data_IF_327343077234
#
_entry.id   IF_327343077234
#
_cell.length_a   1.000
_cell.length_b   1.000
_cell.length_c   1.000
_cell.angle_alpha   90.00
_cell.angle_beta   90.00
_cell.angle_gamma   90.00
#
_symmetry.space_group_name_H-M   'P 1'
#
loop_
_entity.id
_entity.type
_entity.pdbx_description
1 polymer ?
#
# COMPACT_ATOMS: atom_id res chain seq x y z
N UNK A 1 -9.28 7.21 2.00
CA UNK A 1 -10.23 6.12 2.47
C UNK A 1 -10.24 4.79 1.19
N UNK A 2 -10.06 4.92 0.08
CA UNK A 2 -10.10 3.92 -1.20
C UNK A 2 -8.54 3.59 -0.85
N UNK A 3 -6.98 4.68 -1.06
CA UNK A 3 -6.22 3.71 -0.83
C UNK A 3 -5.89 2.99 0.90
N UNK A 4 -6.82 3.10 1.37
CA UNK A 4 -6.68 2.15 2.68
C UNK A 4 -7.56 0.80 2.41
N UNK A 5 -8.54 0.88 1.94
CA UNK A 5 -9.82 0.04 1.36
C UNK A 5 -8.45 -1.34 0.19
N UNK A 6 -8.25 -0.58 -0.59
CA UNK A 6 -7.15 -1.21 -1.31
C UNK A 6 -6.30 -2.39 -0.66
N UNK A 7 -5.62 -1.64 0.52
CA UNK A 7 -4.51 -2.31 1.49
C UNK A 7 -5.21 -3.06 2.68
N UNK A 8 -6.56 -3.67 2.84
CA UNK A 8 -6.97 -4.17 3.28
C UNK A 8 -8.10 -4.13 4.45
N UNK A 9 -8.42 -2.63 4.46
CA UNK A 9 -8.83 -2.05 5.10
C UNK A 9 -10.47 -2.20 4.75
N UNK A 10 -10.85 -3.62 4.90
CA UNK A 10 -12.38 -4.03 5.05
C UNK A 10 -13.58 -3.35 5.17
N UNK A 11 -13.58 -2.42 5.67
CA UNK A 11 -14.66 -1.75 5.85
C UNK A 11 -16.00 -1.17 5.03
N UNK A 12 -15.35 -0.98 3.50
CA UNK A 12 -15.96 -0.85 2.57
C UNK A 12 -15.31 -1.32 0.87
N UNK A 13 -16.04 -1.62 0.36
CA UNK A 13 -15.27 -1.99 -1.25
C UNK A 13 -14.56 -0.58 -1.54
N UNK A 14 -13.54 -0.75 -2.49
CA UNK A 14 -13.07 0.55 -2.71
C UNK A 14 -14.05 1.03 -3.72
N UNK A 15 -14.94 0.57 -4.64
CA UNK A 15 -16.05 0.89 -5.15
C UNK A 15 -16.74 1.78 -4.65
N UNK A 16 -17.22 1.50 -3.83
CA UNK A 16 -18.60 1.66 -2.86
C UNK A 16 -18.75 3.18 -2.53
N UNK A 17 -17.85 4.01 -2.33
CA UNK A 17 -17.78 5.24 -1.70
C UNK A 17 -17.62 6.30 -3.07
N UNK A 18 -17.12 5.73 -4.60
CA UNK A 18 -17.63 6.69 -5.45
C UNK A 18 -18.87 7.12 -5.82
N UNK A 19 -20.00 6.85 -5.60
CA UNK A 19 -21.68 7.72 -6.55
C UNK A 19 -21.57 8.92 -4.95
N UNK A 20 -21.20 8.48 -3.37
CA UNK A 20 -21.53 9.44 -2.57
C UNK A 20 -19.79 10.88 -2.72
N UNK A 21 -19.14 9.90 -3.15
CA UNK A 21 -17.77 11.21 -3.27
C UNK A 21 -17.98 12.35 -4.12
N UNK A 22 -18.79 11.18 -5.38
CA UNK A 22 -19.04 12.35 -6.85
C UNK A 22 -19.94 13.58 -6.51
N UNK A 23 -20.84 12.85 -5.48
CA UNK A 23 -22.08 13.85 -5.07
C UNK A 23 -21.91 14.46 -4.03
N UNK A 24 -20.57 15.01 -3.03
CA UNK A 24 -20.34 15.06 -2.27
C UNK A 24 -20.88 15.31 -0.79
N UNK A 25 -21.87 13.77 -0.82
CA UNK A 25 -22.67 13.37 0.49
C UNK A 25 -21.77 12.27 1.34
N UNK A 26 -21.44 13.27 2.16
CA UNK A 26 -20.98 12.34 3.85
C UNK A 26 -21.41 11.20 4.02
N UNK A 27 -20.68 10.55 4.29
CA UNK A 27 -21.04 8.97 5.29
C UNK A 27 -20.35 8.77 6.32
N UNK A 28 -21.31 8.58 7.23
CA UNK A 28 -20.91 8.33 8.63
C UNK A 28 -20.89 6.44 9.12
N UNK A 29 -19.87 6.30 9.48
CA UNK A 29 -19.81 4.61 9.81
C UNK A 29 -19.93 4.93 11.40
N UNK A 30 -20.98 3.77 12.63
CA UNK A 30 -20.95 3.94 13.05
C UNK A 30 -21.13 2.38 13.79
N UNK A 31 -21.07 2.09 15.09
CA UNK A 31 -20.77 1.05 15.76
C UNK A 31 -21.73 -0.09 16.16
N UNK A 32 -23.12 -0.76 15.45
CA UNK A 32 -24.19 -1.11 15.90
C UNK A 32 -24.26 -1.90 16.63
N UNK A 33 -23.44 -2.22 17.71
CA UNK A 33 -23.11 -2.66 19.61
C UNK A 33 -23.02 -1.37 20.30
N UNK A 34 -22.75 -0.47 19.91
CA UNK A 34 -22.84 0.76 20.47
C UNK A 34 -23.18 2.26 20.11
N UNK A 35 -24.47 2.30 19.55
CA UNK A 35 -25.28 3.14 18.66
C UNK A 35 -25.16 4.49 18.56
N UNK A 36 -24.58 4.54 20.00
CA UNK A 36 -24.71 6.76 21.35
C UNK A 36 -23.20 6.92 20.87
N UNK A 37 -22.11 6.17 20.49
CA UNK A 37 -21.03 6.79 19.92
C UNK A 37 -21.28 7.39 18.53
N UNK A 38 -20.30 8.60 18.22
CA UNK A 38 -20.98 9.20 17.16
C UNK A 38 -20.36 8.63 16.10
N UNK A 39 -19.60 8.07 16.22
CA UNK A 39 -19.01 7.05 15.01
C UNK A 39 -17.73 8.15 14.30
N UNK A 40 -17.52 7.63 12.79
CA UNK A 40 -16.72 7.79 11.74
C UNK A 40 -17.25 8.86 10.83
N UNK A 41 -17.06 9.67 10.69
CA UNK A 41 -17.31 10.56 9.35
C UNK A 41 -16.51 10.93 8.45
N UNK A 42 -16.96 10.20 7.17
CA UNK A 42 -16.17 10.53 5.53
C UNK A 42 -16.65 11.55 5.23
N UNK A 43 -16.05 12.20 4.76
CA UNK A 43 -16.31 13.80 4.19
C UNK A 43 -15.18 13.59 2.89
N UNK A 44 -15.46 14.28 1.83
CA UNK A 44 -14.70 14.61 0.39
C UNK A 44 -13.38 15.69 0.89
N UNK A 45 -14.02 16.70 1.73
CA UNK A 45 -12.84 17.54 1.72
C UNK A 45 -12.94 17.60 3.73
N UNK A 46 -11.82 18.00 4.26
CA UNK A 46 -11.83 18.01 5.65
C UNK A 46 -10.77 18.93 5.97
N UNK A 47 -10.93 19.95 7.14
CA UNK A 47 -9.58 20.41 7.32
C UNK A 47 -8.71 19.93 7.63
N UNK A 48 -7.15 20.08 7.15
CA UNK A 48 -5.76 19.61 7.64
C UNK A 48 -5.57 19.52 8.92
N UNK A 49 -5.35 18.94 10.06
CA UNK A 49 -4.55 18.90 11.36
C UNK A 49 -3.21 18.66 10.92
N UNK A 50 -2.41 19.49 10.60
CA UNK A 50 -0.66 19.02 10.95
C UNK A 50 -0.38 18.33 12.47
N UNK A 51 -0.88 18.12 13.27
CA UNK A 51 -0.45 17.20 14.39
C UNK A 51 -0.76 15.78 13.95
N UNK A 52 -1.64 15.73 13.29
CA UNK A 52 -2.29 14.38 12.61
C UNK A 52 -2.03 13.96 11.07
N UNK A 53 -0.55 13.68 10.64
CA UNK A 53 -0.51 13.73 9.58
C UNK A 53 -0.98 12.57 8.86
N UNK A 54 -0.78 11.88 9.56
CA UNK A 54 -2.09 9.82 9.08
C UNK A 54 -2.65 10.21 9.53
N UNK A 55 -4.20 9.52 8.49
CA UNK A 55 -5.22 9.31 9.24
C UNK A 55 -5.61 8.04 8.93
N UNK A 56 -4.62 6.73 8.39
CA UNK A 56 -5.02 5.57 8.94
C UNK A 56 -3.57 4.73 7.92
N UNK A 57 -4.13 3.42 8.99
CA UNK A 57 -2.60 2.44 8.60
C UNK A 57 -3.45 1.06 8.24
N UNK A 58 -2.96 0.39 6.85
CA UNK A 58 -3.66 -0.71 6.89
C UNK A 58 -2.70 -1.70 6.09
N UNK A 59 -2.61 -3.35 5.92
CA UNK A 59 -2.15 -3.95 5.97
C UNK A 59 -2.68 -4.99 4.93
N UNK A 60 -1.81 -5.59 3.83
CA UNK A 60 -2.75 -6.92 3.23
C UNK A 60 -0.92 -8.04 2.52
N UNK A 61 -1.65 -8.88 2.79
CA UNK A 61 -1.29 -9.81 2.72
C UNK A 61 -1.01 -10.30 1.44
N UNK A 62 -0.21 -11.92 1.22
CA UNK A 62 -1.00 -12.41 -0.47
C UNK A 62 -0.20 -11.96 -1.69
N UNK A 63 1.22 -11.24 -1.69
CA UNK A 63 1.64 -10.56 -3.25
C UNK A 63 3.11 -11.37 -2.93
N UNK A 64 3.08 -11.39 -4.55
CA UNK A 64 4.05 -11.64 -4.95
C UNK A 64 4.92 -10.95 -5.86
N UNK A 65 6.20 -10.42 -5.44
CA UNK A 65 7.05 -9.50 -6.20
C UNK A 65 8.29 -9.90 -7.10
N UNK A 66 8.31 -10.26 -8.40
CA UNK A 66 9.21 -10.59 -9.58
C UNK A 66 9.81 -9.43 -9.52
N UNK A 67 11.79 -9.67 -9.07
CA UNK A 67 12.79 -8.83 -9.78
C UNK A 67 12.95 -8.85 -10.55
N UNK A 68 13.09 -8.09 -12.17
CA UNK A 68 13.92 -8.67 -13.20
C UNK A 68 15.03 -7.27 -13.15
N UNK A 69 16.35 -7.88 -13.13
CA UNK A 69 17.71 -6.85 -13.27
C UNK A 69 18.11 -7.41 -14.77
N UNK A 70 18.64 -6.28 -15.34
CA UNK A 70 19.20 -6.17 -16.59
C UNK A 70 20.43 -4.84 -17.04
N UNK A 71 21.49 -5.07 -17.19
CA UNK A 71 22.76 -4.36 -17.44
C UNK A 71 22.14 -2.93 -18.29
N UNK A 72 22.23 -1.80 -17.48
CA UNK A 72 21.50 -0.84 -18.41
C UNK A 72 19.98 -0.88 -19.01
N UNK A 73 19.62 -1.18 -18.19
CA UNK A 73 17.85 -1.16 -18.32
C UNK A 73 17.55 0.16 -18.43
N UNK A 74 17.48 0.97 -18.14
CA UNK A 74 17.14 2.39 -18.05
C UNK A 74 17.22 2.67 -19.66
N UNK A 75 18.14 2.32 -20.05
CA UNK A 75 18.90 2.75 -21.54
C UNK A 75 17.61 1.65 -22.52
N UNK A 76 17.30 0.93 -22.31
CA UNK A 76 16.13 0.10 -23.10
C UNK A 76 15.06 0.54 -23.27
N UNK A 77 14.76 1.18 -24.54
CA UNK A 77 13.30 2.11 -24.53
C UNK A 77 12.18 0.42 -24.30
N UNK A 78 11.27 1.12 -23.59
CA UNK A 78 9.87 0.39 -23.57
C UNK A 78 10.34 -1.30 -22.55
N UNK A 79 11.38 -1.42 -22.12
CA UNK A 79 11.67 -2.52 -21.34
C UNK A 79 10.28 -2.90 -20.20
N UNK A 80 10.12 -1.89 -19.63
CA UNK A 80 9.04 -2.11 -18.59
C UNK A 80 7.72 -2.20 -19.21
N UNK A 81 6.96 -1.71 -20.61
CA UNK A 81 6.06 -1.83 -21.18
C UNK A 81 5.89 -3.05 -21.51
N UNK A 82 7.28 -4.10 -21.87
CA UNK A 82 7.17 -5.17 -22.74
C UNK A 82 6.80 -6.18 -21.26
N UNK A 83 7.80 -6.06 -20.20
CA UNK A 83 7.89 -6.41 -19.41
C UNK A 83 6.48 -6.64 -18.64
N UNK A 84 5.62 -5.67 -18.47
CA UNK A 84 3.81 -6.05 -18.26
C UNK A 84 3.14 -6.29 -18.74
N UNK A 85 3.40 -5.81 -20.95
CA UNK A 85 2.49 -7.01 -21.47
C UNK A 85 2.36 -8.73 -20.90
N UNK A 86 3.67 -9.64 -20.41
CA UNK A 86 3.75 -10.46 -20.79
C UNK A 86 2.67 -11.05 -19.39
N UNK A 87 2.40 -9.90 -18.53
CA UNK A 87 1.71 -10.74 -17.52
C UNK A 87 0.08 -10.20 -17.59
N UNK A 88 0.22 -8.84 -18.49
CA UNK A 88 -1.47 -8.65 -19.47
C UNK A 88 -2.23 -9.60 -20.35
N UNK A 89 -1.03 -10.70 -21.19
CA UNK A 89 -1.29 -11.42 -22.00
C UNK A 89 -1.54 -12.73 -21.30
N UNK A 90 -1.05 -13.15 -20.07
CA UNK A 90 -1.49 -13.81 -19.09
C UNK A 90 -1.88 -13.68 -17.93
N UNK A 91 -2.93 -12.55 -17.82
CA UNK A 91 -4.05 -12.22 -17.56
C UNK A 91 -3.78 -12.01 -15.82
N UNK A 92 -2.74 -11.38 -15.53
CA UNK A 92 -2.09 -10.94 -14.18
C UNK A 92 -2.13 -9.90 -14.31
N UNK A 93 -3.13 -9.10 -13.44
CA UNK A 93 -2.96 -7.63 -13.17
C UNK A 93 -1.48 -7.52 -12.14
N UNK A 94 -1.06 -6.56 -12.49
CA UNK A 94 0.38 -6.04 -12.18
C UNK A 94 0.36 -4.76 -11.38
N UNK A 95 -0.05 -4.88 -9.62
CA UNK A 95 -0.30 -3.99 -8.74
C UNK A 95 0.45 -2.69 -8.67
N UNK A 96 2.05 -2.85 -8.62
CA UNK A 96 3.12 -1.89 -8.30
C UNK A 96 4.25 -2.20 -9.15
N UNK A 97 4.89 -1.65 -9.68
CA UNK A 97 5.97 -1.31 -10.63
C UNK A 97 7.06 -0.68 -9.53
N UNK A 98 7.72 -0.73 -8.49
CA UNK A 98 9.43 -0.14 -8.13
C UNK A 98 9.95 -0.15 -9.53
N UNK A 99 11.12 0.70 -9.46
CA UNK A 99 12.08 0.83 -10.70
C UNK A 99 13.12 1.25 -9.98
N UNK A 100 14.32 0.45 -10.47
CA UNK A 100 15.69 1.15 -10.32
C UNK A 100 16.35 1.63 -11.54
N UNK A 101 17.46 1.51 -11.50
CA UNK A 101 18.51 2.28 -12.75
C UNK A 101 18.77 0.71 -13.85
N UNK A 102 18.68 -0.37 -12.99
CA UNK A 102 19.41 -1.41 -13.72
C UNK A 102 18.54 -2.66 -12.96
N UNK A 103 17.10 -2.17 -12.16
CA UNK A 103 16.19 -3.25 -12.25
C UNK A 103 14.70 -2.64 -12.74
N UNK A 104 13.49 -3.71 -11.97
CA UNK A 104 12.34 -3.36 -12.01
C UNK A 104 11.76 -4.36 -11.33
N UNK A 105 10.75 -4.18 -10.84
CA UNK A 105 9.97 -5.19 -10.20
C UNK A 105 8.38 -5.46 -9.88
N UNK A 106 7.87 -7.05 -10.26
CA UNK A 106 6.62 -6.44 -10.89
C UNK A 106 6.03 -7.26 -9.54
N UNK A 107 4.41 -6.27 -8.83
CA UNK A 107 4.12 -6.53 -7.73
C UNK A 107 2.89 -7.46 -8.16
N UNK A 108 2.63 -8.46 -7.74
CA UNK A 108 1.19 -9.08 -8.15
C UNK A 108 0.26 -9.57 -6.54
N UNK A 109 -0.88 -9.26 -6.96
CA UNK A 109 -1.49 -10.75 -6.20
C UNK A 109 -1.09 -12.20 -6.23
N UNK A 110 -0.90 -12.98 -5.35
CA UNK A 110 -0.31 -14.15 -5.29
C UNK A 110 -1.66 -15.00 -6.06
N UNK A 111 -2.93 -14.54 -5.63
CA UNK A 111 -4.06 -15.28 -6.09
C UNK A 111 -4.59 -15.30 -7.52
N UNK A 112 -3.41 -14.43 -7.93
CA UNK A 112 -4.14 -13.71 -9.75
C UNK A 112 -3.13 -15.25 -10.31
N UNK A 113 -2.17 -15.85 -9.95
CA UNK A 113 -1.69 -16.74 -10.33
C UNK A 113 -2.22 -18.37 -9.92
N UNK A 114 -2.67 -18.99 -11.36
CA UNK A 114 -3.46 -20.38 -11.40
C UNK A 114 -2.79 -21.24 -10.92
N UNK A 115 -1.40 -21.51 -11.11
CA UNK A 115 -0.53 -22.73 -11.24
C UNK A 115 0.92 -22.22 -10.71
N UNK A 116 1.99 -22.96 -10.50
CA UNK A 116 3.75 -22.86 -10.47
C UNK A 116 3.87 -22.66 -12.06
N UNK A 117 2.78 -23.97 -12.83
CA UNK A 117 3.30 -23.68 -13.78
C UNK A 117 3.18 -22.50 -15.14
N UNK A 118 2.05 -21.91 -14.85
CA UNK A 118 1.25 -20.39 -14.62
C UNK A 118 2.46 -19.33 -15.21
N UNK A 119 2.87 -19.23 -13.52
CA UNK A 119 4.24 -18.31 -13.11
C UNK A 119 5.53 -18.29 -14.00
N UNK A 120 5.76 -19.75 -14.06
CA UNK A 120 6.75 -20.47 -14.58
C UNK A 120 7.07 -20.05 -16.36
N UNK A 121 5.99 -20.17 -16.62
CA UNK A 121 5.55 -19.70 -18.47
C UNK A 121 5.76 -18.12 -18.59
N UNK A 122 5.33 -17.48 -17.45
CA UNK A 122 5.59 -16.14 -17.71
C UNK A 122 6.95 -15.48 -17.68
N UNK A 123 7.81 -15.97 -16.63
CA UNK A 123 9.20 -15.90 -16.31
C UNK A 123 9.86 -16.19 -17.31
N UNK A 124 9.78 -17.91 -18.12
CA UNK A 124 10.29 -18.40 -19.35
C UNK A 124 10.15 -17.26 -20.58
N UNK A 125 8.68 -17.05 -20.52
CA UNK A 125 8.82 -15.64 -21.90
C UNK A 125 9.75 -14.58 -21.81
N UNK A 126 9.58 -14.03 -20.51
CA UNK A 126 10.39 -12.73 -20.06
C UNK A 126 12.07 -13.14 -20.64
N UNK A 127 12.22 -14.16 -19.78
CA UNK A 127 13.51 -14.42 -20.31
C UNK A 127 13.95 -15.04 -21.20
N UNK A 128 13.27 -15.46 -22.60
CA UNK A 128 13.22 -15.52 -23.58
C UNK A 128 13.18 -14.40 -24.73
N UNK A 129 12.37 -12.87 -24.37
CA UNK A 129 12.14 -11.94 -25.34
C UNK A 129 12.86 -10.71 -24.53
N UNK A 130 13.35 -10.86 -22.97
CA UNK A 130 13.85 -9.79 -22.67
C UNK A 130 15.50 -9.73 -22.33
N UNK A 131 15.59 -11.15 -22.25
CA UNK A 131 16.89 -11.57 -21.90
C UNK A 131 17.77 -10.34 -20.71
N UNK A 132 16.63 -11.14 -19.41
CA UNK A 132 17.94 -10.06 -18.41
C UNK A 132 18.40 -11.00 -18.13
N UNK A 133 19.66 -10.05 -16.93
CA UNK A 133 20.77 -10.58 -16.00
C UNK A 133 20.17 -12.08 -15.10
N UNK A 134 18.80 -11.55 -14.53
CA UNK A 134 18.68 -11.80 -13.46
C UNK A 134 17.08 -12.16 -13.38
N UNK A 135 16.34 -13.10 -12.80
CA UNK A 135 14.83 -12.95 -12.57
C UNK A 135 14.71 -13.11 -11.50
N UNK A 136 14.23 -12.84 -10.09
CA UNK A 136 14.17 -13.39 -8.87
C UNK A 136 12.53 -13.29 -8.32
N UNK A 137 12.12 -14.23 -7.76
CA UNK A 137 10.75 -14.15 -7.29
C UNK A 137 10.20 -14.45 -5.74
N UNK A 138 10.14 -13.91 -5.13
CA UNK A 138 9.77 -13.34 -3.82
C UNK A 138 8.65 -13.63 -3.28
N UNK A 139 7.84 -14.45 -2.75
CA UNK A 139 6.42 -14.93 -2.23
C UNK A 139 6.31 -14.26 -1.10
N UNK A 140 5.28 -14.67 -0.50
CA UNK A 140 4.56 -14.16 1.37
C UNK A 140 4.92 -13.13 1.32
N UNK A 141 4.62 -12.09 0.91
CA UNK A 141 4.97 -10.59 1.30
C UNK A 141 3.43 -9.61 1.70
N UNK A 142 3.63 -9.05 2.16
CA UNK A 142 2.70 -8.06 2.92
C UNK A 142 2.91 -6.70 2.36
N UNK A 143 2.29 -5.58 1.91
CA UNK A 143 1.88 -4.60 1.57
C UNK A 143 1.14 -3.40 3.01
N UNK A 144 2.02 -2.65 3.41
CA UNK A 144 1.06 -1.89 4.01
C UNK A 144 0.78 -0.55 3.57
N UNK A 145 -0.03 0.29 3.57
CA UNK A 145 -0.56 1.31 2.93
C UNK A 145 -0.86 2.30 4.47
N UNK A 146 0.18 3.50 3.98
CA UNK A 146 0.13 4.61 5.35
C UNK A 146 -0.14 6.01 4.54
N UNK A 147 -1.56 6.30 4.88
CA UNK A 147 -2.76 7.23 3.54
C UNK A 147 -2.93 8.70 5.02
N UNK A 148 -2.73 9.47 4.56
CA UNK A 148 -2.87 11.01 5.22
C UNK A 148 -2.78 12.38 4.08
N UNK A 149 -3.62 13.10 3.99
CA UNK A 149 -3.69 14.23 3.30
C UNK A 149 -2.72 15.15 3.67
N UNK A 150 -2.76 15.50 5.20
CA UNK A 150 -1.50 15.95 5.78
C UNK A 150 -0.13 15.71 5.59
N UNK A 151 0.09 14.43 4.75
CA UNK A 151 1.29 13.93 5.42
C UNK A 151 2.23 14.91 4.37
N UNK A 152 1.59 15.67 2.87
CA UNK A 152 2.11 16.60 2.19
C UNK A 152 2.99 17.44 3.01
N UNK A 153 2.46 18.38 3.81
CA UNK A 153 3.57 19.31 4.75
C UNK A 153 3.83 18.71 5.39
N UNK A 154 4.13 18.06 6.38
CA UNK A 154 4.53 17.17 7.11
C UNK A 154 5.93 16.31 7.26
N UNK A 155 6.74 16.77 7.38
CA UNK A 155 8.62 16.45 7.57
C UNK A 155 8.35 15.02 8.88
N UNK A 156 9.05 13.82 8.35
CA UNK A 156 9.27 12.96 9.16
C UNK A 156 7.81 11.79 9.16
N UNK A 157 7.19 11.90 8.60
CA UNK A 157 6.57 10.72 8.23
C UNK A 157 7.00 9.75 7.86
N UNK A 158 7.92 9.60 6.92
CA UNK A 158 8.68 8.23 6.39
C UNK A 158 9.29 7.89 7.02
N UNK A 159 10.40 8.85 8.14
CA UNK A 159 11.35 8.60 9.16
C UNK A 159 10.59 7.60 10.29
N UNK A 160 9.72 8.28 10.32
CA UNK A 160 8.81 7.75 11.49
C UNK A 160 8.33 5.98 11.32
N UNK A 161 7.83 5.74 9.88
CA UNK A 161 7.55 4.33 9.71
C UNK A 161 8.87 3.43 9.61
N UNK A 162 9.97 4.09 9.15
CA UNK A 162 10.94 3.74 8.72
C UNK A 162 12.02 2.80 10.28
N UNK A 163 11.51 4.10 11.61
CA UNK A 163 12.34 3.33 12.36
C UNK A 163 11.72 2.65 13.46
N UNK A 164 10.12 2.56 12.84
CA UNK A 164 9.30 1.13 13.61
C UNK A 164 9.64 0.04 12.93
N UNK A 165 10.06 -0.08 11.53
CA UNK A 165 10.38 -1.39 10.77
C UNK A 165 11.57 -1.63 11.47
N UNK A 166 12.76 -0.32 11.61
CA UNK A 166 14.00 -0.94 12.10
C UNK A 166 14.01 -1.57 13.85
N UNK A 167 13.25 -0.85 14.81
CA UNK A 167 13.09 -0.83 16.03
C UNK A 167 12.56 -2.50 16.27
N UNK A 168 11.50 -2.74 15.37
CA UNK A 168 10.86 -4.54 15.53
C UNK A 168 11.67 -5.34 14.48
N UNK A 169 12.97 -5.14 14.12
CA UNK A 169 14.06 -5.75 13.22
C UNK A 169 13.20 -6.11 11.89
N UNK A 170 12.11 -5.66 10.93
CA UNK A 170 11.66 -5.90 10.22
C UNK A 170 12.37 -5.31 8.88
N UNK A 171 12.97 -6.25 7.97
CA UNK A 171 13.31 -5.65 6.71
C UNK A 171 12.28 -5.21 5.55
N UNK A 172 12.56 -4.00 5.09
CA UNK A 172 11.76 -3.66 4.17
C UNK A 172 11.67 -3.79 3.31
N UNK A 173 11.74 -4.17 2.03
CA UNK A 173 11.10 -4.89 0.88
C UNK A 173 11.31 -4.15 -0.38
N UNK A 174 10.32 -3.03 -0.23
CA UNK A 174 10.30 -1.96 -0.98
C UNK A 174 9.22 -0.45 -0.12
N UNK A 175 9.51 0.14 -0.77
CA UNK A 175 8.99 1.93 -0.36
C UNK A 175 8.30 2.37 -1.57
N UNK A 176 7.24 2.57 -1.70
CA UNK A 176 6.68 3.00 -3.09
C UNK A 176 5.67 4.74 -2.61
N UNK A 177 5.97 5.60 -2.72
CA UNK A 177 5.38 7.02 -2.40
C UNK A 177 5.05 7.53 -3.68
N UNK A 178 3.65 7.73 -4.43
CA UNK A 178 3.47 8.69 -5.31
C UNK A 178 3.41 10.35 -5.49
N UNK A 179 3.51 11.11 -6.38
CA UNK A 179 3.67 12.70 -6.56
C UNK A 179 2.26 12.97 -5.94
N UNK A 180 1.00 11.99 -5.51
CA UNK A 180 0.16 12.79 -4.48
C UNK A 180 0.72 12.92 -3.11
N UNK A 181 1.68 12.08 -2.68
CA UNK A 181 2.00 12.39 -1.34
C UNK A 181 1.41 11.82 -0.07
N UNK A 182 -0.31 11.05 -0.72
CA UNK A 182 -1.45 11.33 0.67
C UNK A 182 -1.14 10.08 1.03
N UNK A 183 -0.41 8.99 0.19
CA UNK A 183 -0.07 7.37 0.52
C UNK A 183 1.67 6.82 0.98
N UNK A 184 1.71 6.06 1.21
CA UNK A 184 3.06 5.63 1.39
C UNK A 184 2.97 4.31 1.38
N UNK A 185 3.34 3.74 0.80
CA UNK A 185 3.31 2.15 0.83
C UNK A 185 5.09 1.34 1.03
N UNK A 186 4.68 0.60 1.85
CA UNK A 186 5.96 0.00 2.49
C UNK A 186 5.41 -1.67 2.03
N UNK A 187 6.27 -2.52 1.60
CA UNK A 187 6.39 -4.14 1.80
C UNK A 187 7.32 -4.52 2.49
N UNK A 188 6.99 -5.82 3.42
CA UNK A 188 7.44 -6.41 4.09
C UNK A 188 7.50 -7.96 3.75
N UNK A 189 8.02 -9.23 4.86
CA UNK A 189 7.46 -10.38 4.53
C UNK A 189 5.81 -10.47 5.32
N UNK A 190 5.03 -11.64 4.97
CA UNK A 190 3.75 -11.41 5.47
C UNK A 190 4.06 -12.06 7.02
N UNK A 191 4.85 -12.69 7.51
CA UNK A 191 4.91 -13.41 8.83
C UNK A 191 5.44 -12.02 10.09
N UNK A 192 6.04 -10.76 9.33
CA UNK A 192 5.97 -9.42 10.12
C UNK A 192 4.75 -8.76 10.36
N UNK A 193 3.22 -9.04 9.81
CA UNK A 193 2.39 -8.58 9.58
C UNK A 193 2.16 -7.72 10.84
N UNK A 194 1.73 -8.48 12.06
CA UNK A 194 1.23 -8.17 12.93
C UNK A 194 1.65 -7.21 14.00
N UNK A 195 3.20 -7.24 13.95
CA UNK A 195 4.37 -6.53 14.70
C UNK A 195 4.37 -5.31 14.16
N UNK A 196 4.35 -5.05 12.66
CA UNK A 196 4.19 -3.98 12.08
C UNK A 196 3.48 -3.46 12.24
N UNK A 197 2.01 -3.79 12.18
CA UNK A 197 0.92 -3.14 12.29
C UNK A 197 0.75 -2.55 13.38
N UNK A 198 0.91 -2.94 14.72
CA UNK A 198 0.50 -2.88 16.29
C UNK A 198 2.12 -1.41 16.23
N UNK A 199 3.41 -1.57 15.63
CA UNK A 199 4.33 -0.49 16.13
C UNK A 199 4.02 1.16 15.27
N UNK A 200 3.34 0.73 13.53
CA UNK A 200 2.96 1.85 13.07
C UNK A 200 2.08 2.50 13.66
N UNK A 201 0.66 1.54 13.99
CA UNK A 201 -0.01 2.61 14.85
C UNK A 201 0.16 2.93 16.19
N UNK A 202 1.04 2.22 17.05
CA UNK A 202 1.22 3.40 17.88
C UNK A 202 2.63 4.66 17.92
N UNK A 203 3.13 4.23 16.66
CA UNK A 203 3.85 5.77 16.39
C UNK A 203 3.24 6.38 15.58
N UNK A 204 1.86 6.34 15.00
CA UNK A 204 1.08 7.54 14.11
C UNK A 204 0.12 8.07 14.99
N UNK A 205 -0.48 6.95 16.16
CA UNK A 205 -1.82 7.01 16.87
C UNK A 205 -1.83 7.29 18.84
N UNK A 206 -0.87 7.84 18.90
CA UNK A 206 -0.53 7.56 20.68
C UNK A 206 -1.66 7.77 21.21
N UNK A 207 -1.72 6.95 22.54
CA UNK A 207 -3.10 7.25 23.33
C UNK A 207 -3.07 8.31 23.67
N UNK A 208 -2.80 9.46 23.85
CA UNK A 208 -2.76 10.81 24.12
C UNK A 208 -3.59 11.60 23.05
N UNK A 209 -3.01 11.22 21.62
CA UNK A 209 -3.88 11.96 20.81
C UNK A 209 -4.64 10.86 20.37
N UNK A 210 -5.35 10.08 20.52
CA UNK A 210 -6.40 8.49 20.98
C UNK A 210 -7.23 9.75 21.95
N UNK A 211 -7.05 10.08 23.08
CA UNK A 211 -8.02 10.88 24.08
C UNK A 211 -8.13 12.22 23.55
N UNK A 212 -7.37 12.68 22.90
CA UNK A 212 -7.83 14.34 22.28
C UNK A 212 -8.79 14.69 21.50
N UNK A 213 -8.63 13.50 20.28
CA UNK A 213 -9.57 13.51 19.41
C UNK A 213 -10.49 12.58 19.96
N UNK A 214 -10.85 11.68 20.56
CA UNK A 214 -12.28 11.69 21.34
C UNK A 214 -13.05 12.83 22.30
N UNK A 215 -12.29 13.45 22.70
CA UNK A 215 -12.77 14.27 23.46
C UNK A 215 -13.48 15.91 22.37
N UNK A 216 -12.38 15.59 21.18
CA UNK A 216 -13.10 16.99 20.91
C UNK A 216 -14.15 16.09 19.92
N UNK A 217 -14.29 15.12 19.73
CA UNK A 217 -15.91 14.16 19.05
C UNK A 217 -17.08 14.22 20.01
N UNK A 218 -16.84 14.84 20.94
CA UNK A 218 -17.72 14.86 22.16
C UNK A 218 -18.68 15.79 22.36
N UNK A 219 -17.91 16.83 22.29
CA UNK A 219 -18.54 18.63 22.25
C UNK A 219 -18.75 19.43 20.77
N UNK A 220 -18.68 18.76 20.03
CA UNK A 220 -20.06 19.18 18.76
C UNK A 220 -21.48 18.43 18.60
#
# INVERSE_FOLDING_TARGET
>A
MRELSYAGFGIFHEEALEPVYRNDIPVMIRNTNQPEIAGTKIVSKKELDPRYPVTGVSSATGFTAISISKYLLNREMGFMRRAIRFFEEAGVPVEHVPSGIDSISLVIRSANIQSPEHLAGILATIQDKLNPDSIQVEDDLCIFAIVGEAMRENVGVAAAASRTFAENHINIRMISQGASEISMLFMIKAEDEDIALQGLYQAYFPREALATLAAAAQGE
#
